data_IF_516888225557
#
_entry.id   IF_516888225557
#
_cell.length_a   1.000
_cell.length_b   1.000
_cell.length_c   1.000
_cell.angle_alpha   90.00
_cell.angle_beta   90.00
_cell.angle_gamma   90.00
#
_symmetry.space_group_name_H-M   'P 1'
#
loop_
_entity.id
_entity.type
_entity.pdbx_description
1 polymer ?
#
# COMPACT_ATOMS: atom_id res chain seq x y z
N UNK A 1 -4.39 -17.46 21.71
CA UNK A 1 -4.53 -16.82 20.43
C UNK A 1 -3.97 -17.43 18.99
N UNK A 2 -4.56 -17.45 17.73
CA UNK A 2 -3.57 -17.93 16.42
C UNK A 2 -3.02 -16.84 15.49
N UNK A 3 -1.98 -17.30 15.17
CA UNK A 3 -1.16 -16.18 14.36
C UNK A 3 -1.87 -15.90 13.60
N UNK A 4 -1.60 -14.75 12.94
CA UNK A 4 -1.71 -14.51 11.57
C UNK A 4 -1.03 -14.91 10.63
N UNK A 5 -1.71 -15.38 9.44
CA UNK A 5 -0.53 -15.56 8.92
C UNK A 5 -1.52 -15.00 7.07
N UNK A 6 -1.27 -13.85 6.59
CA UNK A 6 -1.79 -13.52 5.42
C UNK A 6 -0.92 -13.98 4.82
N UNK A 7 -1.90 -14.39 3.14
CA UNK A 7 -1.24 -15.10 2.28
C UNK A 7 -2.18 -13.50 1.15
N UNK A 8 -1.31 -14.09 -0.77
CA UNK A 8 -1.67 -13.37 -1.81
C UNK A 8 -3.56 -13.67 -1.78
N UNK A 9 -4.11 -12.74 -2.00
CA UNK A 9 -5.62 -13.32 -1.91
C UNK A 9 -6.05 -12.08 -3.08
N UNK A 10 -7.54 -12.37 -3.99
CA UNK A 10 -7.82 -10.98 -4.51
C UNK A 10 -9.17 -10.82 -3.27
N UNK A 11 -9.28 -9.48 -3.10
CA UNK A 11 -10.21 -8.79 -2.42
C UNK A 11 -11.34 -7.18 -3.00
N UNK A 12 -12.20 -7.68 -3.15
CA UNK A 12 -13.38 -6.74 -4.16
C UNK A 12 -14.28 -6.09 -3.60
N UNK A 13 -14.30 -4.71 -3.49
CA UNK A 13 -15.63 -3.74 -3.57
C UNK A 13 -16.21 -3.35 -4.68
N UNK A 14 -17.33 -2.35 -4.46
CA UNK A 14 -18.00 -1.88 -5.67
C UNK A 14 -17.12 -0.99 -6.37
N UNK A 15 -15.65 -0.57 -5.83
CA UNK A 15 -15.54 0.32 -6.49
C UNK A 15 -14.13 -0.14 -6.91
N UNK A 16 -13.33 -0.78 -6.08
CA UNK A 16 -11.85 -1.37 -6.75
C UNK A 16 -11.66 -2.85 -6.11
N UNK A 17 -10.80 -3.65 -7.02
CA UNK A 17 -10.31 -4.90 -6.72
C UNK A 17 -9.08 -5.20 -6.30
N UNK A 18 -8.47 -5.57 -5.03
CA UNK A 18 -7.15 -5.66 -4.58
C UNK A 18 -7.03 -7.25 -5.42
N UNK A 19 -5.70 -7.00 -6.14
CA UNK A 19 -5.34 -8.16 -6.74
C UNK A 19 -4.06 -8.44 -6.51
N UNK A 20 -3.42 -9.99 -6.22
CA UNK A 20 -2.11 -10.05 -5.86
C UNK A 20 -1.43 -9.52 -6.72
N UNK A 21 -0.13 -8.50 -6.59
CA UNK A 21 0.75 -8.48 -7.22
C UNK A 21 1.52 -9.36 -7.77
N UNK A 22 1.95 -8.85 -9.25
CA UNK A 22 2.57 -9.75 -10.03
C UNK A 22 2.78 -9.35 -11.20
N UNK A 23 4.19 -9.92 -11.88
CA UNK A 23 4.73 -9.11 -13.11
C UNK A 23 4.04 -8.76 -14.54
N UNK A 24 2.62 -9.47 -14.66
CA UNK A 24 1.75 -8.84 -15.56
C UNK A 24 1.08 -7.62 -15.34
N UNK A 25 1.11 -7.13 -14.11
CA UNK A 25 0.91 -5.26 -13.66
C UNK A 25 1.87 -4.37 -13.82
N UNK A 26 3.29 -4.69 -14.45
CA UNK A 26 4.33 -3.84 -14.55
C UNK A 26 4.27 -2.60 -15.38
N UNK A 27 3.50 -2.77 -16.48
CA UNK A 27 3.35 -1.87 -17.68
C UNK A 27 2.49 -0.59 -17.15
N UNK A 28 1.33 -1.50 -16.21
CA UNK A 28 0.55 -0.27 -15.71
C UNK A 28 0.63 0.43 -15.11
N UNK A 29 1.61 -0.39 -13.69
CA UNK A 29 2.59 0.34 -12.82
C UNK A 29 3.68 1.51 -13.31
N UNK A 30 4.12 0.82 -14.42
CA UNK A 30 5.10 2.25 -15.05
C UNK A 30 4.72 3.35 -15.25
N UNK A 31 3.79 3.15 -15.83
CA UNK A 31 2.75 4.34 -16.76
C UNK A 31 2.76 5.18 -15.44
N UNK A 32 1.91 4.72 -14.14
CA UNK A 32 1.53 5.34 -12.88
C UNK A 32 2.49 6.10 -12.21
N UNK A 33 3.83 5.04 -12.25
CA UNK A 33 4.95 5.79 -11.26
C UNK A 33 6.00 6.54 -11.75
N UNK A 34 5.74 6.64 -13.14
CA UNK A 34 7.07 7.82 -13.98
C UNK A 34 6.16 9.36 -12.90
N UNK A 35 4.83 9.20 -12.54
CA UNK A 35 5.02 10.54 -12.01
C UNK A 35 5.57 10.85 -10.65
N UNK A 36 6.93 11.84 -10.70
CA UNK A 36 7.49 12.45 -9.22
C UNK A 36 7.08 12.33 -8.38
N UNK A 37 5.50 13.43 -8.31
CA UNK A 37 4.58 13.11 -7.11
C UNK A 37 4.57 12.33 -6.23
N UNK A 38 3.82 10.83 -6.49
CA UNK A 38 3.98 9.89 -6.27
C UNK A 38 4.95 9.61 -4.85
N UNK A 39 6.32 9.71 -5.41
CA UNK A 39 7.16 9.21 -4.55
C UNK A 39 8.22 10.16 -3.41
N UNK A 40 7.37 11.57 -3.86
CA UNK A 40 8.01 12.66 -3.00
C UNK A 40 7.88 12.09 -1.30
N UNK A 41 7.40 11.47 -0.55
CA UNK A 41 7.29 10.67 0.47
C UNK A 41 7.42 9.43 0.76
N UNK A 42 7.83 8.53 -0.56
CA UNK A 42 8.64 7.68 -0.39
C UNK A 42 9.99 7.68 -0.05
N UNK A 43 10.40 6.32 0.03
CA UNK A 43 11.74 5.69 0.13
C UNK A 43 12.47 5.24 -1.21
N UNK A 44 12.05 5.58 -2.51
CA UNK A 44 12.37 5.68 -3.57
C UNK A 44 12.23 6.80 -4.14
N UNK A 45 12.59 7.04 -5.74
CA UNK A 45 12.09 7.52 -6.51
C UNK A 45 11.12 7.24 -7.79
N UNK A 46 11.22 7.81 -8.66
CA UNK A 46 10.05 7.43 -10.04
C UNK A 46 10.66 6.15 -10.19
N UNK A 47 10.18 4.93 -10.94
CA UNK A 47 10.59 4.00 -11.94
C UNK A 47 10.95 4.80 -12.95
N UNK A 48 12.46 3.96 -13.62
CA UNK A 48 12.74 4.67 -14.45
C UNK A 48 12.57 3.70 -15.51
N UNK A 49 12.49 2.35 -15.91
CA UNK A 49 11.68 2.19 -17.02
C UNK A 49 10.96 0.94 -16.48
N UNK A 50 10.38 -0.24 -17.31
CA UNK A 50 9.98 -1.63 -17.11
C UNK A 50 10.90 -2.45 -16.63
N UNK A 51 12.01 -2.76 -16.67
CA UNK A 51 13.24 -3.25 -15.64
C UNK A 51 12.90 -3.17 -14.23
N UNK A 52 13.09 -1.56 -14.28
CA UNK A 52 13.45 -1.15 -13.07
C UNK A 52 11.78 -1.75 -11.97
N UNK A 53 10.69 -1.30 -12.82
CA UNK A 53 9.54 -1.73 -12.35
C UNK A 53 9.32 -3.36 -12.10
N UNK A 54 9.65 -4.14 -13.00
CA UNK A 54 9.55 -5.62 -12.60
C UNK A 54 10.58 -5.94 -11.66
N UNK A 55 11.46 -5.43 -11.35
CA UNK A 55 12.53 -5.28 -10.39
C UNK A 55 11.98 -4.98 -8.71
N UNK A 56 11.02 -3.84 -8.94
CA UNK A 56 10.91 -3.58 -7.92
C UNK A 56 9.28 -4.42 -7.54
N UNK A 57 8.57 -4.77 -8.35
CA UNK A 57 7.92 -6.44 -8.08
C UNK A 57 8.69 -7.10 -7.47
N UNK A 58 8.97 -8.13 -8.01
CA UNK A 58 10.17 -9.21 -8.14
C UNK A 58 10.66 -8.68 -5.82
N UNK A 59 11.27 -7.65 -5.64
CA UNK A 59 11.85 -7.28 -4.20
C UNK A 59 10.81 -7.71 -3.44
N UNK A 60 9.68 -6.98 -4.25
CA UNK A 60 8.17 -6.78 -3.16
C UNK A 60 7.81 -8.39 -3.02
N UNK A 61 7.61 -9.20 -3.59
CA UNK A 61 7.49 -10.23 -3.74
C UNK A 61 8.08 -11.36 -3.28
N UNK A 62 9.40 -11.15 -3.12
CA UNK A 62 10.29 -11.73 -2.15
C UNK A 62 10.68 -11.43 -0.82
N UNK A 63 9.91 -10.56 -0.16
CA UNK A 63 9.58 -10.19 1.27
C UNK A 63 8.43 -10.98 1.67
N UNK A 64 8.90 -12.10 2.74
CA UNK A 64 8.32 -12.95 3.02
C UNK A 64 7.39 -12.30 4.51
N UNK A 65 8.13 -11.15 4.66
CA UNK A 65 7.22 -10.45 5.86
C UNK A 65 5.78 -9.33 5.04
N UNK A 66 5.63 -9.47 3.79
CA UNK A 66 4.72 -8.39 3.02
C UNK A 66 3.99 -9.44 2.00
N UNK A 67 2.64 -8.55 1.96
CA UNK A 67 1.94 -9.24 0.78
C UNK A 67 1.26 -8.57 0.37
N UNK A 68 1.85 -7.65 -1.45
CA UNK A 68 1.77 -6.58 -2.01
C UNK A 68 0.58 -6.95 -3.26
N UNK A 69 -0.35 -5.77 -3.57
CA UNK A 69 -1.52 -5.97 -4.11
C UNK A 69 -1.28 -4.71 -5.00
N UNK A 70 -2.09 -5.31 -6.46
CA UNK A 70 -2.07 -4.19 -7.13
C UNK A 70 -3.56 -3.77 -7.35
N UNK A 71 -3.73 -2.54 -7.57
CA UNK A 71 -5.03 -1.83 -7.13
C UNK A 71 -5.64 -2.06 -8.43
N UNK A 72 -7.04 -2.02 -8.49
CA UNK A 72 -7.95 -1.71 -10.04
C UNK A 72 -8.94 -1.02 -9.77
N UNK A 73 -9.14 0.06 -10.68
CA UNK A 73 -10.73 0.78 -10.29
C UNK A 73 -11.30 0.21 -11.35
N UNK A 74 -12.09 -0.23 -10.88
CA UNK A 74 -13.37 -0.99 -11.47
C UNK A 74 -14.24 -0.55 -12.19
N UNK A 75 -14.40 1.22 -12.24
CA UNK A 75 -15.04 2.38 -12.85
C UNK A 75 -14.72 1.95 -14.18
N UNK A 76 -13.29 2.22 -14.47
CA UNK A 76 -12.04 2.03 -15.62
C UNK A 76 -11.94 0.88 -15.85
N UNK A 77 -11.54 -0.12 -15.43
CA UNK A 77 -10.82 -1.76 -15.45
C UNK A 77 -9.53 -1.37 -14.97
N UNK A 78 -8.79 -0.10 -14.69
CA UNK A 78 -7.30 0.73 -15.19
C UNK A 78 -6.96 0.25 -13.50
N UNK A 79 -5.38 -0.27 -13.94
CA UNK A 79 -4.50 -0.30 -12.57
C UNK A 79 -4.35 1.31 -12.00
N UNK A 80 -4.74 2.10 -10.36
CA UNK A 80 -5.13 2.80 -9.74
C UNK A 80 -3.62 3.30 -9.00
N UNK A 81 -2.84 2.28 -8.60
CA UNK A 81 -2.08 1.87 -7.85
C UNK A 81 -1.15 0.42 -7.51
N UNK A 82 -0.49 0.98 -6.02
CA UNK A 82 -0.36 -0.36 -5.44
C UNK A 82 -0.46 0.07 -3.71
N UNK A 83 -0.76 -1.27 -3.04
CA UNK A 83 -0.56 -1.30 -1.72
C UNK A 83 -0.15 -2.23 -1.22
N UNK A 84 0.11 -2.80 -0.26
CA UNK A 84 0.64 -4.18 0.81
C UNK A 84 0.36 -4.11 2.32
N UNK A 85 0.69 -4.87 2.70
CA UNK A 85 0.53 -5.95 4.09
C UNK A 85 1.97 -5.98 4.34
N UNK A 86 2.96 -5.45 5.22
CA UNK A 86 4.34 -5.38 5.62
C UNK A 86 3.77 -5.43 7.13
N UNK A 87 5.54 -5.72 7.33
CA UNK A 87 6.14 -5.80 8.92
C UNK A 87 4.81 -6.99 9.63
N UNK A 88 4.64 -7.88 9.15
CA UNK A 88 3.53 -8.64 9.49
C UNK A 88 4.33 -9.40 10.81
N UNK A 89 3.60 -9.16 11.88
CA UNK A 89 4.02 -9.76 13.35
C UNK A 89 3.37 -10.71 13.86
N UNK A 90 3.51 -12.08 12.83
CA UNK A 90 2.49 -13.22 12.85
C UNK A 90 2.06 -13.30 14.17
N UNK A 91 2.89 -13.49 15.30
CA UNK A 91 2.96 -13.74 16.64
C UNK A 91 1.88 -12.89 17.73
N UNK A 92 1.77 -11.61 17.64
CA UNK A 92 1.70 -10.53 17.70
C UNK A 92 0.37 -10.05 17.24
N UNK A 93 -0.10 -11.02 16.00
CA UNK A 93 -0.90 -10.19 15.64
C UNK A 93 -1.29 -9.24 15.11
N UNK A 94 -0.38 -8.59 14.58
CA UNK A 94 -0.03 -7.11 14.09
C UNK A 94 0.27 -7.19 12.78
N UNK A 95 0.06 -5.92 12.12
CA UNK A 95 0.79 -5.49 10.15
C UNK A 95 0.84 -4.45 9.90
N UNK A 96 1.05 -3.83 9.35
CA UNK A 96 1.05 -2.44 8.82
C UNK A 96 0.98 -2.48 7.44
N UNK A 97 -0.24 -1.26 7.23
CA UNK A 97 -0.68 -1.30 5.53
C UNK A 97 0.23 -0.08 5.48
N UNK A 98 0.99 -0.08 4.40
CA UNK A 98 1.67 0.87 3.80
C UNK A 98 2.10 0.64 2.54
N UNK A 99 3.23 1.50 1.56
CA UNK A 99 3.87 1.60 0.66
C UNK A 99 2.53 1.71 -0.47
N UNK A 100 1.76 2.48 -0.03
CA UNK A 100 0.24 3.00 -0.74
C UNK A 100 0.62 3.92 -1.90
N UNK A 101 0.62 3.85 -2.94
CA UNK A 101 0.32 4.95 -4.32
C UNK A 101 -1.07 4.98 -5.28
N UNK A 102 -1.31 6.10 -5.53
CA UNK A 102 -2.87 5.95 -6.06
C UNK A 102 -1.79 6.61 -7.07
N UNK A 103 -2.03 6.63 -8.56
CA UNK A 103 -1.94 7.68 -9.32
C UNK A 103 -2.65 8.56 -9.74
N UNK A 104 -2.12 9.73 -10.50
CA UNK A 104 -2.75 11.36 -10.14
C UNK A 104 -4.38 11.13 -10.44
N UNK A 105 -5.05 10.20 -12.35
CA UNK A 105 -6.30 10.41 -12.32
C UNK A 105 -7.33 9.43 -11.13
N UNK A 106 -6.42 8.83 -10.16
CA UNK A 106 -7.79 8.16 -9.14
C UNK A 106 -7.74 8.85 -8.13
N UNK A 107 -6.61 9.86 -7.83
CA UNK A 107 -6.60 10.63 -5.95
C UNK A 107 -8.05 11.65 -6.48
N UNK A 108 -8.46 11.46 -4.94
CA UNK A 108 -9.82 12.61 -4.64
C UNK A 108 -11.10 11.59 -5.48
N UNK A 109 -10.68 10.21 -5.64
CA UNK A 109 -12.10 9.47 -5.65
C UNK A 109 -11.86 8.28 -4.74
N UNK A 110 -13.01 7.62 -4.67
CA UNK A 110 -13.33 6.40 -3.58
C UNK A 110 -12.14 5.37 -3.59
N UNK A 111 -11.44 5.46 -4.17
CA UNK A 111 -10.37 4.18 -4.63
C UNK A 111 -9.32 4.09 -3.22
N UNK A 112 -9.05 5.23 -2.80
CA UNK A 112 -7.94 4.80 -1.64
C UNK A 112 -8.91 4.84 -0.25
N UNK A 113 -10.07 5.06 -0.08
CA UNK A 113 -11.19 5.06 1.00
C UNK A 113 -11.16 3.12 0.36
N UNK A 114 -12.20 2.71 -0.14
CA UNK A 114 -12.30 1.49 -0.61
C UNK A 114 -11.04 0.56 -0.24
N UNK A 115 -10.23 0.96 -1.09
CA UNK A 115 -8.43 0.26 -0.80
C UNK A 115 -8.68 -0.28 0.51
N UNK A 116 -8.43 1.07 1.21
CA UNK A 116 -8.41 0.51 2.81
C UNK A 116 -9.10 0.15 3.67
N UNK A 117 -10.38 0.22 3.20
CA UNK A 117 -11.66 -0.52 4.14
C UNK A 117 -11.50 -1.56 3.72
N UNK A 118 -11.27 -2.43 2.28
CA UNK A 118 -10.89 -3.77 1.76
C UNK A 118 -9.87 -4.43 3.02
N UNK A 119 -8.51 -3.71 3.29
CA UNK A 119 -7.17 -4.20 3.95
C UNK A 119 -7.76 -3.97 5.14
N UNK A 120 -8.74 -3.11 5.98
CA UNK A 120 -8.49 -3.25 7.13
C UNK A 120 -10.09 -4.25 7.33
N UNK A 121 -10.80 -4.57 6.93
CA UNK A 121 -12.05 -5.77 7.01
C UNK A 121 -11.52 -7.21 6.92
N UNK A 122 -10.26 -7.39 5.84
CA UNK A 122 -9.65 -8.67 5.42
C UNK A 122 -8.66 -8.72 7.02
N UNK A 123 -7.86 -8.03 7.26
CA UNK A 123 -6.59 -7.57 8.31
C UNK A 123 -7.88 -8.35 9.58
N UNK A 124 -8.88 -7.99 10.04
CA UNK A 124 -9.79 -7.50 11.33
C UNK A 124 -10.64 -8.81 11.44
N UNK A 125 -11.37 -8.75 10.22
CA UNK A 125 -12.58 -9.75 10.41
C UNK A 125 -11.90 -11.63 9.47
N UNK A 126 -11.01 -11.75 8.41
CA UNK A 126 -10.01 -12.35 8.13
C UNK A 126 -9.28 -13.10 8.99
N UNK A 127 -8.58 -12.56 8.95
CA UNK A 127 -7.47 -12.90 9.78
C UNK A 127 -7.16 -12.77 11.06
N UNK A 128 -7.59 -11.90 11.68
CA UNK A 128 -8.02 -11.46 13.32
C UNK A 128 -7.10 -10.89 13.75
N UNK A 129 -6.19 -10.24 13.20
CA UNK A 129 -5.36 -9.34 13.56
C UNK A 129 -6.01 -8.01 14.55
N UNK A 130 -5.04 -7.84 16.12
CA UNK A 130 -5.09 -7.09 16.77
C UNK A 130 -4.90 -5.75 16.52
N UNK A 131 -3.58 -5.38 15.28
CA UNK A 131 -3.00 -4.58 15.20
C UNK A 131 -3.17 -4.22 13.86
N UNK A 132 -3.38 -3.12 13.35
CA UNK A 132 -2.31 -2.36 12.36
C UNK A 132 -2.43 -1.13 12.09
N UNK A 133 -1.41 -0.84 11.81
CA UNK A 133 -0.67 0.26 11.97
C UNK A 133 -0.38 1.03 10.40
N UNK A 134 -0.45 2.24 10.55
CA UNK A 134 -0.25 3.00 9.23
C UNK A 134 1.07 4.24 9.29
N UNK A 135 1.78 4.18 8.64
CA UNK A 135 2.84 5.44 8.82
C UNK A 135 3.05 6.09 7.70
N UNK A 136 2.86 7.33 7.92
CA UNK A 136 3.34 8.20 6.57
C UNK A 136 4.48 9.13 7.57
N UNK A 137 5.69 10.11 6.48
CA UNK A 137 5.75 11.25 6.80
C UNK A 137 5.09 12.85 7.51
N UNK A 138 5.82 13.04 8.51
CA UNK A 138 5.56 14.20 9.58
C UNK A 138 5.27 15.10 8.56
N UNK A 139 5.79 15.47 7.43
CA UNK A 139 5.84 16.32 6.55
C UNK A 139 4.18 16.10 5.33
N UNK A 140 3.78 15.08 5.79
CA UNK A 140 2.70 14.61 4.65
C UNK A 140 1.51 14.72 5.29
N UNK A 141 0.69 16.20 5.20
CA UNK A 141 -0.39 16.71 5.95
C UNK A 141 -1.16 16.05 5.64
N UNK A 142 -1.26 16.14 3.94
CA UNK A 142 -2.35 15.00 3.13
C UNK A 142 -3.07 13.31 3.64
N UNK A 143 -1.82 12.83 3.67
CA UNK A 143 -1.63 11.65 4.06
C UNK A 143 -1.86 11.17 5.95
N UNK A 144 -1.77 12.59 6.60
CA UNK A 144 -1.71 12.12 7.90
C UNK A 144 -3.85 12.41 7.99
N UNK A 145 -4.10 13.67 7.60
CA UNK A 145 -5.60 13.50 7.32
C UNK A 145 -6.27 12.60 6.72
N UNK A 146 -5.77 11.82 5.64
CA UNK A 146 -6.65 10.79 5.30
C UNK A 146 -6.45 9.47 6.29
N UNK A 147 -5.34 9.43 6.39
CA UNK A 147 -5.26 8.35 7.97
C UNK A 147 -6.25 8.45 9.09
N UNK A 148 -5.87 9.79 9.31
CA UNK A 148 -7.35 9.88 10.58
C UNK A 148 -8.92 9.66 10.02
N UNK A 149 -9.25 10.11 8.90
CA UNK A 149 -10.35 10.40 8.71
C UNK A 149 -11.14 8.20 8.46
N UNK A 150 -9.85 7.69 8.75
CA UNK A 150 -10.33 6.25 8.47
C UNK A 150 -10.40 6.08 10.23
N UNK A 151 -10.04 6.42 11.25
CA UNK A 151 -10.72 6.50 12.51
C UNK A 151 -8.97 5.89 13.02
N UNK A 152 -7.91 5.78 12.15
CA UNK A 152 -7.05 5.39 12.91
C UNK A 152 -6.39 6.57 13.94
N UNK A 153 -5.92 6.13 15.25
CA UNK A 153 -5.38 6.74 16.41
C UNK A 153 -3.97 7.73 16.15
N UNK A 154 -3.62 8.78 16.00
CA UNK A 154 -2.38 8.97 16.41
C UNK A 154 -1.26 8.07 17.57
N UNK A 155 -0.23 7.67 17.18
CA UNK A 155 0.89 7.06 18.27
C UNK A 155 2.11 8.01 18.80
N UNK A 156 2.37 8.54 18.07
CA UNK A 156 3.61 9.50 17.91
C UNK A 156 4.49 9.70 16.29
N UNK A 157 5.82 10.24 16.69
CA UNK A 157 6.49 10.33 15.52
C UNK A 157 7.99 9.86 15.90
N UNK A 158 8.02 8.60 14.77
CA UNK A 158 9.32 8.38 14.87
C UNK A 158 10.76 8.67 14.49
N UNK A 159 11.53 9.47 15.59
CA UNK A 159 12.91 10.07 14.97
C UNK A 159 13.71 9.13 14.31
N UNK A 160 14.42 9.22 13.08
CA UNK A 160 15.01 8.61 12.29
C UNK A 160 14.50 7.50 11.58
N UNK A 161 13.18 7.28 12.11
CA UNK A 161 12.71 5.93 11.29
C UNK A 161 12.84 5.50 9.46
N UNK A 162 12.51 6.39 8.75
CA UNK A 162 12.97 5.89 7.17
C UNK A 162 13.00 7.05 6.79
N UNK A 163 14.63 7.31 5.35
CA UNK A 163 15.20 8.32 4.53
C UNK A 163 13.77 8.08 3.36
N UNK A 164 13.88 9.42 2.85
CA UNK A 164 13.16 9.48 1.54
C UNK A 164 13.85 8.96 0.47
N UNK A 165 13.64 8.72 -0.74
CA UNK A 165 14.48 9.23 -1.86
C UNK A 165 15.25 9.43 -2.55
N UNK A 166 15.01 10.76 -1.80
CA UNK A 166 15.92 11.83 -1.98
C UNK A 166 16.86 12.50 -0.83
N UNK A 167 17.12 11.13 -0.31
CA UNK A 167 18.33 11.60 1.36
C UNK A 167 18.09 11.91 2.40
N UNK A 168 16.33 12.55 1.86
CA UNK A 168 15.85 13.86 3.80
C UNK A 168 15.21 12.51 4.29
#
# INVERSE_FOLDING_TARGET
>A
MRAIDPKPVTLSSAFVQLEPLGLQHATELLELGLEPAIWTWMPRGPFADLTDTKAWIADSLADENSVAFAIRDLATGRLAGSTRFLDIQRRECGLEIGWTFVGAPFRRTAVNTACKRLLFAHAFEDLGAERVCLKTDHQNERSQAAILRLGARFEGTLRHHRQRGDGT
#
